data_IF_144224717268
#
_entry.id   IF_144224717268
#
_cell.length_a   1.000
_cell.length_b   1.000
_cell.length_c   1.000
_cell.angle_alpha   90.00
_cell.angle_beta   90.00
_cell.angle_gamma   90.00
#
_symmetry.space_group_name_H-M   'P 1'
#
loop_
_entity.id
_entity.type
_entity.pdbx_description
1 polymer ?
#
# COMPACT_ATOMS: atom_id res chain seq x y z
N UNK A 1 -10.42 3.09 6.41
CA UNK A 1 -8.78 1.99 6.83
C UNK A 1 -10.03 1.08 8.15
N UNK A 2 -9.56 0.08 7.98
CA UNK A 2 -9.87 -1.04 8.64
C UNK A 2 -9.05 -0.79 9.87
N UNK A 3 -8.86 -1.23 11.02
CA UNK A 3 -7.90 -1.79 12.23
C UNK A 3 -6.61 -2.23 11.48
N UNK A 4 -6.55 -3.38 10.94
CA UNK A 4 -5.39 -3.44 10.20
C UNK A 4 -4.32 -2.83 9.34
N UNK A 5 -4.90 -1.50 8.55
CA UNK A 5 -4.36 -0.64 8.06
C UNK A 5 -3.33 0.88 8.94
N UNK A 6 -4.76 0.99 9.99
CA UNK A 6 -3.88 1.43 11.31
C UNK A 6 -3.10 1.07 11.72
N UNK A 7 -3.01 -0.29 12.44
CA UNK A 7 -1.39 -1.01 12.51
C UNK A 7 -0.16 -1.10 11.70
N UNK A 8 -0.47 -1.50 10.73
CA UNK A 8 0.07 -1.41 9.24
C UNK A 8 0.81 0.37 9.16
N UNK A 9 0.05 1.13 9.04
CA UNK A 9 1.00 2.65 9.60
C UNK A 9 1.82 3.07 10.97
N UNK A 10 1.01 2.73 11.62
CA UNK A 10 1.61 2.62 13.02
C UNK A 10 2.99 2.38 13.02
N UNK A 11 3.48 0.78 12.40
CA UNK A 11 4.27 0.28 12.30
C UNK A 11 5.13 0.75 11.46
N UNK A 12 4.47 1.24 10.28
CA UNK A 12 5.80 2.02 9.55
C UNK A 12 6.52 3.26 9.92
N UNK A 13 5.65 3.88 11.17
CA UNK A 13 6.13 4.96 11.23
C UNK A 13 7.07 4.62 12.51
N UNK A 14 6.94 3.92 13.44
CA UNK A 14 7.65 3.47 14.59
C UNK A 14 9.15 3.03 14.08
N UNK A 15 9.05 2.53 12.84
CA UNK A 15 10.24 1.55 12.15
C UNK A 15 10.83 2.74 11.16
N UNK A 16 10.22 3.90 10.56
CA UNK A 16 10.94 5.19 10.19
C UNK A 16 11.47 5.69 11.67
N UNK A 17 11.15 6.13 12.75
CA UNK A 17 11.61 6.67 14.30
C UNK A 17 12.90 5.63 13.90
N UNK A 18 13.14 4.57 13.97
CA UNK A 18 14.28 3.52 14.37
C UNK A 18 15.45 4.02 13.11
N UNK A 19 14.97 4.01 11.98
CA UNK A 19 15.73 3.83 10.53
C UNK A 19 16.19 5.30 11.14
N UNK A 20 15.71 6.55 11.69
CA UNK A 20 16.50 7.75 12.09
C UNK A 20 17.52 7.45 13.20
N UNK A 21 16.47 6.98 14.01
CA UNK A 21 17.39 6.74 15.56
C UNK A 21 18.79 5.84 15.19
N UNK A 22 18.78 5.12 14.59
CA UNK A 22 19.76 4.61 14.38
C UNK A 22 21.07 4.83 13.73
N UNK A 23 20.71 6.02 12.85
CA UNK A 23 22.07 7.21 11.53
C UNK A 23 22.49 7.02 12.92
N UNK A 24 23.85 6.93 12.46
CA UNK A 24 25.55 7.87 12.90
C UNK A 24 26.32 7.27 11.79
N UNK A 25 27.12 8.61 11.97
CA UNK A 25 28.32 8.45 11.38
C UNK A 25 29.03 7.37 11.24
N UNK A 26 29.50 6.59 9.71
CA UNK A 26 29.86 5.40 9.70
C UNK A 26 29.25 3.96 9.59
N UNK A 27 27.73 4.12 9.95
CA UNK A 27 27.16 2.43 10.55
C UNK A 27 26.38 2.80 9.13
N UNK A 28 25.91 1.61 9.44
CA UNK A 28 24.99 1.15 8.04
C UNK A 28 23.48 0.06 8.78
N UNK A 29 23.13 0.19 10.07
CA UNK A 29 22.69 -0.63 10.62
C UNK A 29 21.00 0.27 10.09
N UNK A 30 20.82 1.71 10.01
CA UNK A 30 19.83 2.70 9.54
C UNK A 30 19.13 1.91 8.42
N UNK A 31 20.15 1.38 7.05
CA UNK A 31 19.63 0.74 6.02
C UNK A 31 18.70 -0.51 6.42
N UNK A 32 18.96 -1.20 6.83
CA UNK A 32 18.52 -2.61 7.75
C UNK A 32 17.00 -1.94 8.01
N UNK A 33 16.94 -0.98 8.66
CA UNK A 33 15.45 -0.32 9.32
C UNK A 33 14.84 0.30 8.01
N UNK A 34 15.68 1.14 6.90
CA UNK A 34 14.94 1.38 5.87
C UNK A 34 14.33 0.59 4.96
N UNK A 35 14.99 -0.80 4.89
CA UNK A 35 14.33 -1.80 3.51
C UNK A 35 13.03 -2.08 4.57
N UNK A 36 13.49 -2.24 5.97
CA UNK A 36 12.00 -3.23 6.31
C UNK A 36 10.85 -2.10 6.41
N UNK A 37 11.00 -0.56 6.31
CA UNK A 37 10.08 0.21 6.06
C UNK A 37 9.98 -0.04 4.35
N UNK A 38 10.45 0.07 3.75
CA UNK A 38 10.52 -0.17 2.14
C UNK A 38 9.10 -1.13 2.22
N UNK A 39 9.40 -2.26 2.59
CA UNK A 39 8.74 -3.44 2.33
C UNK A 39 7.36 -3.53 2.93
N UNK A 40 7.57 -3.20 3.78
CA UNK A 40 6.23 -3.35 4.80
C UNK A 40 5.28 -1.92 3.64
N UNK A 41 5.89 -0.74 3.61
CA UNK A 41 5.22 0.03 2.77
C UNK A 41 4.44 -0.18 1.55
N UNK A 42 5.17 -1.08 0.93
CA UNK A 42 4.77 -1.80 -0.98
C UNK A 42 3.23 -2.72 -0.10
N UNK A 43 3.46 -3.52 1.18
CA UNK A 43 2.44 -4.29 1.35
C UNK A 43 1.56 -3.27 1.93
N UNK A 44 1.49 -2.48 2.55
CA UNK A 44 0.94 -1.24 2.82
C UNK A 44 0.16 -0.69 1.50
N UNK A 45 0.78 -0.39 0.93
CA UNK A 45 -0.07 -0.06 -0.48
C UNK A 45 -0.92 -1.12 -1.26
N UNK A 46 -0.22 -2.39 -1.56
CA UNK A 46 -1.06 -3.48 -1.85
C UNK A 46 -1.98 -4.00 -0.85
N UNK A 47 -2.15 -3.99 0.36
CA UNK A 47 -3.39 -3.69 0.99
C UNK A 47 -4.31 -3.08 0.57
N UNK A 48 -4.15 -2.00 0.76
CA UNK A 48 -5.05 -0.62 0.25
C UNK A 48 -5.78 -0.86 -1.22
N UNK A 49 -4.68 -1.43 -2.03
CA UNK A 49 -5.18 -1.32 -3.61
C UNK A 49 -6.29 -2.73 -3.46
N UNK A 50 -5.90 -3.72 -2.71
CA UNK A 50 -6.88 -5.32 -2.78
C UNK A 50 -8.04 -5.24 -1.64
N UNK A 51 -8.06 -3.93 -0.79
CA UNK A 51 -9.19 -4.06 0.03
C UNK A 51 -10.60 -3.62 -0.60
N UNK A 52 -10.55 -3.43 -1.96
CA UNK A 52 -12.38 -2.97 -2.24
C UNK A 52 -12.39 -4.71 -3.31
N UNK A 53 -13.08 -5.45 -2.79
CA UNK A 53 -13.10 -6.58 -3.58
C UNK A 53 -14.31 -6.19 -4.70
N UNK A 54 -15.07 -5.19 -4.77
CA UNK A 54 -16.06 -4.46 -5.48
C UNK A 54 -15.00 -3.67 -6.42
N UNK A 55 -13.99 -3.31 -6.81
CA UNK A 55 -13.21 -2.89 -7.67
C UNK A 55 -12.82 -3.55 -8.80
N UNK A 56 -13.09 -4.79 -8.66
CA UNK A 56 -12.51 -6.19 -9.65
C UNK A 56 -13.67 -6.76 -10.20
N UNK A 57 -14.75 -6.10 -10.70
CA UNK A 57 -16.03 -6.91 -11.43
C UNK A 57 -15.26 -7.08 -12.94
N UNK A 58 -15.01 -8.89 -12.69
CA UNK A 58 -14.83 -9.91 -13.86
C UNK A 58 -15.99 -9.11 -14.63
N UNK A 59 -15.82 -9.05 -15.56
CA UNK A 59 -17.24 -8.96 -16.42
C UNK A 59 -16.62 -9.65 -18.11
N UNK A 60 -16.96 -10.61 -17.94
CA UNK A 60 -16.22 -11.45 -19.30
C UNK A 60 -16.84 -11.14 -20.53
N UNK A 61 -18.42 -10.08 -20.53
CA UNK A 61 -19.14 -9.55 -21.81
C UNK A 61 -18.16 -8.06 -22.04
N UNK A 62 -17.42 -8.22 -23.13
CA UNK A 62 -16.94 -6.51 -23.99
C UNK A 62 -18.58 -5.48 -24.00
N UNK A 63 -19.18 -6.11 -24.13
CA UNK A 63 -20.15 -5.47 -25.06
C UNK A 63 -20.44 -4.90 -23.71
N UNK A 64 -20.91 -5.30 -22.67
CA UNK A 64 -21.36 -4.34 -21.24
C UNK A 64 -20.33 -3.73 -20.17
N UNK A 65 -19.15 -4.09 -20.92
CA UNK A 65 -17.75 -2.81 -20.11
C UNK A 65 -18.18 -1.78 -21.51
N UNK A 66 -18.40 -1.92 -22.79
CA UNK A 66 -18.63 -1.12 -23.71
C UNK A 66 -19.81 -0.14 -23.48
N UNK A 67 -20.90 -0.64 -23.22
CA UNK A 67 -22.02 0.27 -22.18
C UNK A 67 -21.93 1.10 -21.30
N UNK A 68 -21.49 0.53 -20.53
CA UNK A 68 -20.51 1.31 -18.72
C UNK A 68 -20.04 2.34 -19.57
N UNK A 69 -18.79 2.26 -20.28
CA UNK A 69 -18.27 3.17 -20.76
C UNK A 69 -19.09 4.55 -21.56
N UNK A 70 -20.09 4.17 -22.14
CA UNK A 70 -20.42 5.02 -23.02
C UNK A 70 -21.78 5.44 -22.19
N UNK A 71 -22.09 4.92 -21.03
CA UNK A 71 -22.66 5.80 -19.90
C UNK A 71 -22.27 6.77 -19.21
N UNK A 72 -21.27 6.50 -18.65
CA UNK A 72 -20.18 7.11 -17.91
C UNK A 72 -19.56 8.38 -18.80
N UNK A 73 -19.95 8.48 -20.31
CA UNK A 73 -19.36 9.89 -20.74
C UNK A 73 -20.55 10.39 -20.74
N UNK A 74 -21.72 10.12 -20.90
CA UNK A 74 -22.92 11.46 -21.14
C UNK A 74 -23.13 11.93 -19.71
#
# INVERSE_FOLDING_TARGET
MILRQKLQVMLILLLTFFAFASYSQGTTGWLQWLTAVLLITFMFVFDIMFTNEHNFIFDPDAENWRRKMEAARA
#
